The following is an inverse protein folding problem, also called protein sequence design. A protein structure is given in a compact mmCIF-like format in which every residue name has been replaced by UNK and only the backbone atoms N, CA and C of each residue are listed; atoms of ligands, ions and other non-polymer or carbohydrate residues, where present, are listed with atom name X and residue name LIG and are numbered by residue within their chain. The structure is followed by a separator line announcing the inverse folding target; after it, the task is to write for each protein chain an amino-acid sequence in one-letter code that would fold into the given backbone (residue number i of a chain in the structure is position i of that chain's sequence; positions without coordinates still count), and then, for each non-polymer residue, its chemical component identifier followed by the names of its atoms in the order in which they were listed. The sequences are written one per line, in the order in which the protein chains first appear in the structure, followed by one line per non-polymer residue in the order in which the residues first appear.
data_IF_189582733288
#
_entry.id   IF_189582733288
#
_cell.length_a   1.000
_cell.length_b   1.000
_cell.length_c   1.000
_cell.angle_alpha   90.00
_cell.angle_beta   90.00
_cell.angle_gamma   90.00
#
_symmetry.space_group_name_H-M   'P 1'
#
loop_
_entity.id
_entity.type
_entity.pdbx_description
1 polymer ?
#
# COMPACT_ATOMS: atom_id res chain seq x y z
N UNK A 1 35.64 11.59 -4.36
CA UNK A 1 35.89 10.33 -4.34
C UNK A 1 34.41 9.28 -5.46
N UNK A 2 33.79 9.96 -6.47
CA UNK A 2 32.68 9.16 -6.92
C UNK A 2 32.47 7.79 -7.00
N UNK A 3 32.17 6.73 -6.04
CA UNK A 3 32.32 4.83 -6.70
C UNK A 3 32.06 5.36 -8.00
N UNK A 4 32.56 3.68 -9.08
CA UNK A 4 31.96 3.29 -10.04
C UNK A 4 30.53 3.33 -10.02
N UNK A 5 29.80 2.93 -8.98
CA UNK A 5 28.17 2.89 -9.30
C UNK A 5 27.33 4.17 -9.16
N UNK A 6 27.99 5.22 -8.32
CA UNK A 6 27.69 6.62 -8.38
C UNK A 6 27.70 7.38 -9.45
N UNK A 7 28.60 6.81 -10.69
CA UNK A 7 28.80 7.42 -11.29
C UNK A 7 27.69 6.54 -12.98
N UNK A 8 27.52 5.25 -12.54
CA UNK A 8 26.91 4.95 -13.37
C UNK A 8 25.13 4.90 -13.19
N UNK A 9 25.26 5.53 -11.72
CA UNK A 9 23.67 5.75 -11.64
C UNK A 9 23.49 7.28 -12.16
N UNK A 10 24.48 8.35 -12.23
CA UNK A 10 24.38 9.68 -12.34
C UNK A 10 24.10 9.76 -14.21
N UNK A 11 24.69 9.00 -14.87
CA UNK A 11 25.38 8.67 -16.26
C UNK A 11 23.50 7.85 -16.54
N UNK A 12 23.00 7.48 -15.82
CA UNK A 12 21.76 6.72 -16.36
C UNK A 12 20.71 7.59 -15.47
N UNK A 13 20.59 7.99 -14.84
CA UNK A 13 19.76 9.12 -14.32
C UNK A 13 19.61 10.47 -15.78
N UNK A 14 20.66 10.78 -16.19
CA UNK A 14 20.74 11.91 -17.67
C UNK A 14 20.35 11.17 -19.16
N UNK A 15 20.49 9.98 -19.19
CA UNK A 15 19.72 8.96 -20.42
C UNK A 15 18.44 8.76 -20.52
N UNK A 16 17.76 8.55 -19.22
CA UNK A 16 16.12 8.57 -19.08
C UNK A 16 15.29 9.49 -19.06
N UNK A 17 14.49 9.76 -20.07
CA UNK A 17 13.40 10.31 -20.18
C UNK A 17 12.26 10.60 -18.42
N UNK A 18 13.00 9.96 -17.72
CA UNK A 18 12.57 10.05 -16.42
C UNK A 18 12.24 11.70 -15.55
N UNK A 19 12.59 12.99 -16.70
CA UNK A 19 12.04 14.09 -16.54
C UNK A 19 10.78 13.90 -16.46
N UNK A 20 10.38 13.90 -17.59
CA UNK A 20 9.31 13.71 -17.97
C UNK A 20 8.02 12.53 -17.19
N UNK A 21 8.55 11.42 -17.16
CA UNK A 21 7.92 10.81 -16.27
C UNK A 21 7.76 10.80 -14.38
N UNK A 22 9.10 11.58 -13.93
CA UNK A 22 8.70 11.47 -12.25
C UNK A 22 8.26 13.17 -12.09
N UNK A 23 8.02 14.24 -13.22
CA UNK A 23 6.97 15.17 -13.24
C UNK A 23 5.57 15.10 -13.28
N UNK A 24 4.99 13.63 -14.12
CA UNK A 24 3.98 13.03 -13.93
C UNK A 24 3.50 12.32 -12.45
N UNK A 25 4.62 11.86 -11.46
CA UNK A 25 4.43 11.27 -9.74
C UNK A 25 3.28 12.59 -9.25
N UNK A 26 2.39 12.35 -9.32
CA UNK A 26 1.87 13.59 -8.69
C UNK A 26 1.99 13.17 -6.64
N UNK A 27 2.54 13.98 -6.22
CA UNK A 27 2.79 14.26 -4.90
C UNK A 27 1.29 14.14 -3.94
N UNK A 28 0.33 14.07 -4.68
CA UNK A 28 -0.73 13.90 -3.98
C UNK A 28 -0.79 11.92 -3.98
N UNK A 29 -1.25 11.46 -2.89
CA UNK A 29 -1.65 10.17 -2.57
C UNK A 29 -3.03 9.84 -3.27
N UNK A 30 -3.79 10.86 -3.57
CA UNK A 30 -5.51 11.10 -3.84
C UNK A 30 -5.89 10.59 -5.26
N UNK A 31 -4.62 10.98 -5.93
CA UNK A 31 -4.89 10.90 -7.36
C UNK A 31 -5.16 9.40 -8.15
N UNK A 32 -4.32 8.60 -7.22
CA UNK A 32 -4.71 6.98 -7.69
C UNK A 32 -5.76 6.22 -7.51
N UNK A 33 -6.95 6.64 -6.30
CA UNK A 33 -7.89 6.35 -6.17
C UNK A 33 -9.19 6.26 -7.24
N UNK A 34 -9.19 7.15 -7.92
CA UNK A 34 -9.95 7.00 -9.14
C UNK A 34 -9.98 6.70 -10.37
N UNK A 35 -8.86 6.13 -10.58
CA UNK A 35 -8.45 5.22 -11.80
C UNK A 35 -8.95 4.24 -11.91
N UNK A 36 -10.00 3.76 -13.11
CA UNK A 36 -10.72 2.21 -13.30
C UNK A 36 -9.93 1.48 -13.10
N UNK A 37 -10.18 0.07 -12.90
CA UNK A 37 -8.96 -0.71 -12.73
C UNK A 37 -8.35 -1.32 -14.22
N UNK A 38 -9.15 -1.34 -14.95
CA UNK A 38 -9.22 -1.14 -16.93
C UNK A 38 -7.60 -0.29 -17.17
N UNK A 39 -7.92 0.90 -16.82
CA UNK A 39 -6.95 1.94 -16.97
C UNK A 39 -5.76 2.38 -16.01
N UNK A 40 -5.05 0.99 -15.03
CA UNK A 40 -3.91 1.13 -14.73
C UNK A 40 -3.46 0.00 -14.98
N UNK A 41 -4.01 -0.91 -15.97
CA UNK A 41 -3.01 -2.50 -17.04
C UNK A 41 -1.79 -1.47 -17.74
N UNK A 42 -1.83 -0.35 -18.46
CA UNK A 42 -1.40 -0.08 -19.48
C UNK A 42 -0.05 0.57 -18.63
N UNK A 43 -0.26 0.87 -17.83
CA UNK A 43 0.94 1.90 -16.97
C UNK A 43 2.23 1.56 -16.09
N UNK A 44 1.48 0.51 -15.65
CA UNK A 44 2.63 -0.58 -14.52
C UNK A 44 4.40 -1.04 -15.76
N UNK A 45 3.16 -1.79 -16.87
CA UNK A 45 4.64 -2.32 -17.44
C UNK A 45 5.68 -1.88 -18.16
N UNK A 46 5.65 -0.37 -18.37
CA UNK A 46 6.80 0.76 -18.92
C UNK A 46 7.71 0.75 -17.82
N UNK A 47 7.10 1.09 -16.58
CA UNK A 47 8.28 1.14 -15.41
C UNK A 47 8.97 -0.22 -15.34
N UNK A 48 8.32 -1.75 -15.23
CA UNK A 48 8.71 -2.93 -14.72
C UNK A 48 9.68 -3.26 -15.80
N UNK A 49 9.58 -2.90 -17.05
CA UNK A 49 10.29 -3.45 -18.25
C UNK A 49 11.60 -2.65 -17.79
N UNK A 50 11.54 -1.36 -17.13
CA UNK A 50 12.99 -0.23 -17.17
C UNK A 50 13.89 -0.94 -15.71
N UNK A 51 13.38 -1.06 -14.76
CA UNK A 51 13.72 -1.06 -13.53
C UNK A 51 14.17 -2.44 -13.75
N UNK A 52 13.62 -3.92 -13.88
CA UNK A 52 14.23 -5.34 -14.66
C UNK A 52 15.59 -5.08 -15.58
N UNK A 53 15.83 -4.42 -16.01
CA UNK A 53 17.12 -3.51 -17.41
C UNK A 53 17.87 -3.07 -16.91
N UNK A 54 17.57 -2.27 -15.43
CA UNK A 54 18.60 -1.73 -15.00
C UNK A 54 19.23 -2.96 -13.71
N UNK A 55 20.94 -2.15 -14.19
CA UNK A 55 21.97 -3.25 -13.87
C UNK A 55 22.31 -2.73 -12.11
N UNK A 56 21.04 -2.55 -11.48
CA UNK A 56 21.02 -2.24 -10.23
C UNK A 56 20.53 -3.04 -9.43
N UNK A 57 21.12 -3.61 -8.75
CA UNK A 57 20.49 -5.23 -7.85
C UNK A 57 18.74 -5.08 -6.93
N UNK A 58 19.57 -4.00 -6.77
CA UNK A 58 18.35 -3.36 -5.68
C UNK A 58 16.89 -3.00 -6.40
N UNK A 59 17.17 -2.37 -8.07
CA UNK A 59 15.96 -2.59 -8.98
C UNK A 59 15.61 -3.67 -9.44
N UNK A 60 16.51 -4.42 -9.93
CA UNK A 60 16.09 -5.57 -10.66
C UNK A 60 15.51 -6.51 -9.04
N UNK A 61 15.54 -6.53 -8.24
CA UNK A 61 14.87 -7.29 -7.28
C UNK A 61 13.68 -6.40 -6.49
N UNK A 62 13.33 -5.09 -7.12
CA UNK A 62 12.14 -4.68 -7.09
C UNK A 62 11.11 -4.97 -8.08
N UNK A 63 11.53 -4.88 -9.31
CA UNK A 63 10.91 -5.50 -10.18
C UNK A 63 10.49 -6.73 -10.24
N UNK A 64 11.53 -7.36 -10.16
CA UNK A 64 11.02 -9.23 -9.42
C UNK A 64 9.67 -9.43 -8.93
N UNK A 65 9.66 -8.71 -7.42
CA UNK A 65 8.78 -8.68 -6.33
C UNK A 65 7.66 -7.91 -6.86
N UNK A 66 7.56 -6.92 -7.91
CA UNK A 66 5.99 -6.35 -8.39
C UNK A 66 5.99 -7.20 -9.59
N UNK A 67 6.15 -7.91 -9.88
CA UNK A 67 5.64 -9.23 -10.75
C UNK A 67 5.09 -9.95 -10.12
N UNK A 68 5.78 -10.76 -8.89
CA UNK A 68 5.09 -11.62 -8.18
C UNK A 68 3.92 -11.53 -7.58
N UNK A 69 3.75 -10.12 -7.37
CA UNK A 69 2.72 -9.59 -6.61
C UNK A 69 1.57 -8.52 -7.22
N UNK A 70 2.00 -8.70 -8.61
CA UNK A 70 0.89 -7.68 -9.35
C UNK A 70 -0.34 -7.72 -8.85
N UNK A 71 -1.24 -9.03 -9.05
CA UNK A 71 -2.59 -8.75 -8.82
C UNK A 71 -3.02 -8.38 -7.69
N UNK A 72 -1.94 -8.63 -6.07
CA UNK A 72 -2.37 -8.14 -4.95
C UNK A 72 -1.75 -6.57 -4.95
N UNK A 73 -1.06 -5.63 -5.89
CA UNK A 73 -0.97 -4.65 -5.94
C UNK A 73 -2.31 -3.92 -6.81
N UNK A 74 -2.98 -4.14 -7.71
CA UNK A 74 -3.74 -4.22 -8.37
C UNK A 74 -5.19 -4.02 -7.64
N UNK A 75 -5.32 -5.43 -6.87
CA UNK A 75 -6.44 -5.50 -5.77
C UNK A 75 -6.05 -4.26 -4.83
N UNK A 76 -5.23 -3.99 -3.98
CA UNK A 76 -5.13 -2.44 -3.01
C UNK A 76 -5.06 -1.49 -3.86
N UNK A 77 -5.22 -1.14 -4.88
CA UNK A 77 -5.20 0.40 -5.76
C UNK A 77 -6.82 0.00 -6.11
N UNK A 78 -7.59 -1.08 -6.46
CA UNK A 78 -8.90 -0.91 -6.85
C UNK A 78 -10.04 -0.57 -5.54
N UNK A 79 -9.17 -1.33 -4.58
CA UNK A 79 -9.94 -0.95 -3.12
C UNK A 79 -9.40 -0.13 -2.11
N UNK A 80 -8.56 0.75 -2.93
CA UNK A 80 -8.03 2.14 -2.07
C UNK A 80 -7.45 2.06 -0.73
N UNK A 81 -6.56 1.30 -0.43
CA UNK A 81 -6.33 0.11 0.53
C UNK A 81 -4.70 1.29 0.64
N UNK A 82 -4.97 1.86 1.37
CA UNK A 82 -3.27 3.08 1.52
C UNK A 82 -2.56 2.33 2.86
N UNK A 83 -1.31 2.29 2.88
CA UNK A 83 -0.20 1.93 3.69
C UNK A 83 -0.87 2.71 5.34
N UNK A 84 -1.30 3.54 5.08
CA UNK A 84 -2.20 4.40 6.56
C UNK A 84 -3.12 3.47 7.04
N UNK A 85 -4.47 3.10 6.00
CA UNK A 85 -5.17 2.37 6.79
C UNK A 85 -4.78 0.88 6.89
N UNK A 86 -3.93 0.16 6.00
CA UNK A 86 -3.76 -0.97 6.92
C UNK A 86 -2.51 -0.67 8.56
N UNK A 87 -1.42 0.03 8.29
CA UNK A 87 -1.32 0.13 9.74
C UNK A 87 -2.30 0.59 10.98
N UNK A 88 -3.27 1.43 10.30
CA UNK A 88 -4.08 1.45 11.42
C UNK A 88 -4.79 -0.14 11.64
N UNK A 89 -5.38 -0.57 10.81
CA UNK A 89 -6.06 -1.97 11.16
C UNK A 89 -5.06 -2.90 11.91
N UNK A 90 -3.67 -2.86 11.45
CA UNK A 90 -2.87 -3.34 12.23
C UNK A 90 -2.26 -3.31 13.68
N UNK A 91 -2.60 -1.75 13.43
CA UNK A 91 -2.23 -1.11 15.63
C UNK A 91 -3.37 -1.80 16.27
N UNK A 92 -4.99 -1.71 15.58
CA UNK A 92 -6.02 -1.71 16.42
C UNK A 92 -6.07 -2.98 17.68
N UNK A 93 -5.77 -4.32 16.60
CA UNK A 93 -6.01 -5.59 17.39
C UNK A 93 -5.00 -5.59 18.72
N UNK A 94 -3.94 -4.89 18.62
CA UNK A 94 -2.77 -4.83 19.74
C UNK A 94 -3.68 -3.62 21.18
N UNK A 95 -4.10 -2.42 20.18
CA UNK A 95 -4.90 -1.85 21.21
C UNK A 95 -5.77 -2.14 21.96
N UNK A 96 -7.02 -3.32 21.12
CA UNK A 96 -7.90 -3.84 21.91
C UNK A 96 -7.50 -4.83 22.85
N UNK A 97 -6.33 -5.34 22.99
CA UNK A 97 -6.01 -6.68 23.62
C UNK A 97 -5.65 -5.81 24.83
N UNK A 98 -4.57 -4.83 24.90
CA UNK A 98 -3.95 -3.57 25.78
C UNK A 98 -5.03 -3.09 26.58
N UNK A 99 -6.55 -2.85 26.14
CA UNK A 99 -7.70 -2.61 26.99
C UNK A 99 -8.55 -3.43 27.79
N UNK A 100 -8.54 -4.64 26.85
CA UNK A 100 -9.40 -5.62 27.34
C UNK A 100 -8.40 -6.74 28.03
N UNK A 101 -7.29 -6.44 28.65
CA UNK A 101 -6.33 -6.97 29.59
C UNK A 101 -6.31 -8.68 28.90
N UNK A 102 -6.57 -8.85 27.69
CA UNK A 102 -6.55 -10.27 27.21
C UNK A 102 -7.57 -10.82 26.88
N UNK A 103 -7.90 -11.69 26.16
CA UNK A 103 -9.38 -12.15 25.96
C UNK A 103 -9.26 -14.04 26.11
N UNK A 104 -10.10 -14.76 26.61
CA UNK A 104 -10.49 -15.99 26.72
C UNK A 104 -10.54 -17.21 25.87
N UNK A 105 -10.51 -16.19 24.56
CA UNK A 105 -10.52 -16.98 23.24
C UNK A 105 -10.28 -15.83 21.85
N UNK A 106 -9.47 -16.47 20.69
CA UNK A 106 -9.18 -15.58 19.59
C UNK A 106 -10.63 -15.13 19.08
N UNK A 107 -11.88 -15.87 19.03
CA UNK A 107 -13.03 -15.40 18.32
C UNK A 107 -13.62 -14.14 18.90
N UNK A 108 -13.05 -13.66 20.14
CA UNK A 108 -13.84 -12.61 21.07
C UNK A 108 -13.38 -11.35 20.42
N UNK A 109 -11.75 -11.97 20.14
CA UNK A 109 -10.64 -10.96 19.89
C UNK A 109 -11.45 -10.16 18.41
N UNK A 110 -11.28 -11.60 17.38
CA UNK A 110 -11.46 -11.27 16.18
C UNK A 110 -13.36 -10.46 16.17
N UNK A 111 -14.12 -10.92 17.03
CA UNK A 111 -15.28 -10.16 17.06
C UNK A 111 -15.40 -8.70 17.34
N UNK A 112 -14.35 -8.69 17.96
CA UNK A 112 -14.58 -6.99 18.59
C UNK A 112 -13.48 -6.44 17.64
N UNK A 113 -12.67 -6.37 17.14
CA UNK A 113 -11.90 -6.29 16.01
C UNK A 113 -12.52 -5.78 14.66
N UNK A 114 -13.68 -6.77 14.19
CA UNK A 114 -14.63 -6.44 13.62
C UNK A 114 -15.53 -5.84 13.72
N UNK A 115 -15.83 -5.26 14.78
CA UNK A 115 -17.03 -4.62 15.43
C UNK A 115 -16.70 -3.21 15.30
N UNK A 116 -14.95 -3.07 15.86
CA UNK A 116 -14.45 -1.47 15.49
C UNK A 116 -13.81 -1.00 14.16
N UNK A 117 -13.86 -2.18 13.33
CA UNK A 117 -13.39 -1.93 11.88
C UNK A 117 -14.60 -1.55 10.99
N UNK A 118 -15.49 -2.19 11.32
CA UNK A 118 -16.90 -2.50 10.32
C UNK A 118 -18.04 -1.09 10.73
N UNK A 119 -17.42 -0.24 11.35
CA UNK A 119 -18.36 1.14 11.71
C UNK A 119 -19.75 0.53 11.82
N UNK A 120 -19.77 -0.63 12.54
CA UNK A 120 -21.31 -1.03 13.25
C UNK A 120 -21.58 -0.50 14.34
N UNK A 121 -22.29 0.16 14.58
CA UNK A 121 -22.93 0.66 16.18
C UNK A 121 -24.22 0.06 16.17
N UNK A 122 -24.03 -1.17 17.30
CA UNK A 122 -25.08 -1.73 17.36
C UNK A 122 -25.63 -1.09 18.74
N UNK A 123 -26.83 -1.08 18.88
CA UNK A 123 -27.45 -0.75 20.02
C UNK A 123 -26.91 -1.13 21.13
N UNK A 124 -26.55 -0.18 22.54
CA UNK A 124 -25.95 -1.14 23.12
C UNK A 124 -26.98 -1.51 24.74
N UNK A 125 -27.11 -2.51 25.21
CA UNK A 125 -28.10 -2.67 25.93
C UNK A 125 -27.86 -1.78 27.17
N UNK A 126 -29.19 -1.22 27.74
CA UNK A 126 -28.84 -0.29 29.18
C UNK A 126 -28.79 1.13 28.46
N UNK A 127 -28.24 1.24 27.07
CA UNK A 127 -28.63 2.31 26.74
C UNK A 127 -29.66 2.71 25.77
N UNK A 128 -30.62 3.22 25.78
CA UNK A 128 -31.90 3.69 25.12
C UNK A 128 -31.33 4.57 24.13
N UNK A 129 -31.53 4.14 23.23
CA UNK A 129 -31.50 5.19 21.22
C UNK A 129 -32.82 5.39 21.50
N UNK A 130 -32.48 6.57 22.00
CA UNK A 130 -33.93 7.81 21.59
C UNK A 130 -33.42 7.94 19.78
N UNK A 131 -34.60 7.67 19.00
CA UNK A 131 -34.71 8.26 17.83
C UNK A 131 -34.59 9.50 17.84
#
# INVERSE_FOLDING_TARGET
MTSAHGRQFNRYIRRSKCRDACAAGSKDGARLADIPYESLCPQVPLRDAWASRSQLPAFVKLARTVREHKVRIYAAVAHKLSNARVESLNTKPRLIMRRAFGFRSVDALIGLAMLAHGGLCPPLPGRATTA
#
